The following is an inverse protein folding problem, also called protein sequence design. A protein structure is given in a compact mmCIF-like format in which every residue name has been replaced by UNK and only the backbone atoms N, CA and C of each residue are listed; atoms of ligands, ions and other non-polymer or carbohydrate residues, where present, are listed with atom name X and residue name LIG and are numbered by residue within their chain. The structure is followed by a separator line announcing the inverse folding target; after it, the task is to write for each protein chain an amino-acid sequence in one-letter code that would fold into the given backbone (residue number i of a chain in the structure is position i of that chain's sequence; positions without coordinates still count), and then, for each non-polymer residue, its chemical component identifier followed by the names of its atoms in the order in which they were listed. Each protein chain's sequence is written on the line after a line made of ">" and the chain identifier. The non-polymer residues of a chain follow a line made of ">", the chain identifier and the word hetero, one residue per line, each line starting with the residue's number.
data_IF_526152173196
#
_entry.id   IF_526152173196
#
_cell.length_a   1.000
_cell.length_b   1.000
_cell.length_c   1.000
_cell.angle_alpha   90.00
_cell.angle_beta   90.00
_cell.angle_gamma   90.00
#
_symmetry.space_group_name_H-M   'P 1'
#
loop_
_entity.id
_entity.type
_entity.pdbx_description
1 polymer ?
#
# COMPACT_ATOMS: atom_id res chain seq x y z
N UNK A 1 15.01 11.14 -4.52
CA UNK A 1 15.25 10.32 -5.25
C UNK A 1 16.91 10.28 -6.16
N UNK A 2 17.74 11.53 -6.70
CA UNK A 2 19.00 10.91 -7.16
C UNK A 2 19.86 11.47 -6.65
N UNK A 3 19.48 12.66 -5.55
CA UNK A 3 20.46 12.80 -4.42
C UNK A 3 21.06 11.83 -3.59
N UNK A 4 19.98 10.45 -3.39
CA UNK A 4 20.38 9.81 -2.80
C UNK A 4 21.01 8.94 -3.19
N UNK A 5 20.69 8.25 -4.51
CA UNK A 5 21.17 7.88 -5.47
C UNK A 5 23.00 8.27 -5.76
N UNK A 6 23.17 9.37 -6.27
CA UNK A 6 24.57 9.51 -6.40
C UNK A 6 25.38 10.00 -5.02
N UNK A 7 24.77 10.68 -4.11
CA UNK A 7 25.58 11.69 -3.17
C UNK A 7 25.54 10.02 -1.68
N UNK A 8 24.94 8.76 -1.87
CA UNK A 8 24.67 8.20 -1.02
C UNK A 8 24.85 6.58 -1.62
N UNK A 9 24.99 6.59 -2.61
CA UNK A 9 24.67 5.16 -3.38
C UNK A 9 23.00 4.47 -3.25
N UNK A 10 22.22 5.44 -2.75
CA UNK A 10 21.11 4.68 -1.97
C UNK A 10 19.99 4.47 -3.06
N UNK A 11 19.65 3.33 -3.11
CA UNK A 11 18.27 2.58 -2.99
C UNK A 11 17.09 2.02 -2.42
N UNK A 12 16.11 2.41 -3.01
CA UNK A 12 15.20 1.50 -1.94
C UNK A 12 15.37 0.27 -1.56
N UNK A 13 15.47 -0.05 -0.39
CA UNK A 13 15.65 -1.47 -0.30
C UNK A 13 13.98 -2.11 -0.13
N UNK A 14 14.21 -3.25 -0.98
CA UNK A 14 13.17 -4.77 -0.59
C UNK A 14 12.51 -4.67 0.61
N UNK A 15 11.67 -4.74 0.65
CA UNK A 15 10.89 -5.18 2.70
C UNK A 15 10.97 -6.71 2.62
N UNK A 16 12.32 -7.11 3.50
CA UNK A 16 12.58 -8.54 3.80
C UNK A 16 11.78 -9.24 4.57
N UNK A 17 10.63 -8.26 5.35
CA UNK A 17 9.82 -8.55 6.75
C UNK A 17 8.57 -9.34 5.83
N UNK A 18 8.10 -9.12 4.34
CA UNK A 18 6.82 -9.59 4.05
C UNK A 18 6.88 -11.29 4.25
N UNK A 19 5.37 -12.04 4.28
CA UNK A 19 5.45 -13.18 4.11
C UNK A 19 5.21 -13.70 2.79
N UNK A 20 4.57 -12.95 1.78
CA UNK A 20 4.02 -13.21 0.43
C UNK A 20 3.05 -14.18 0.76
N UNK A 21 1.52 -14.24 1.58
CA UNK A 21 1.49 -15.71 1.82
C UNK A 21 0.40 -15.83 0.42
N UNK A 22 -0.05 -14.47 -0.27
CA UNK A 22 -0.40 -14.60 -1.41
C UNK A 22 0.18 -15.64 -3.08
N UNK A 23 1.27 -15.02 -3.02
CA UNK A 23 2.66 -16.39 -3.65
C UNK A 23 2.51 -17.46 -3.44
N UNK A 24 2.76 -17.34 -1.63
CA UNK A 24 2.75 -18.74 -1.02
C UNK A 24 1.67 -19.49 -1.42
N UNK A 25 0.81 -19.04 -1.47
CA UNK A 25 -0.30 -20.07 -2.02
C UNK A 25 -0.50 -20.72 -3.26
N UNK A 26 0.20 -19.81 -3.89
CA UNK A 26 0.03 -19.79 -5.36
C UNK A 26 1.16 -20.69 -5.90
N UNK A 27 2.42 -20.96 -4.75
CA UNK A 27 3.56 -21.40 -4.83
C UNK A 27 2.98 -22.66 -4.41
N UNK A 28 2.05 -23.46 -3.44
CA UNK A 28 1.56 -24.46 -2.81
C UNK A 28 1.08 -25.13 -4.09
N UNK A 29 0.13 -24.40 -4.63
CA UNK A 29 -0.80 -25.35 -5.92
C UNK A 29 -0.20 -25.33 -7.27
N UNK A 30 0.84 -24.79 -7.38
CA UNK A 30 1.72 -25.10 -8.86
C UNK A 30 2.70 -26.05 -8.17
N UNK A 31 3.14 -26.07 -7.47
CA UNK A 31 3.92 -27.79 -7.19
C UNK A 31 2.85 -29.13 -6.72
N UNK A 32 1.92 -28.67 -6.07
CA UNK A 32 1.35 -29.72 -6.20
C UNK A 32 0.78 -29.92 -7.72
N UNK A 33 -0.04 -28.78 -8.17
CA UNK A 33 0.41 -29.58 -9.95
C UNK A 33 1.00 -30.36 -10.62
N UNK A 34 1.74 -30.11 -10.58
CA UNK A 34 3.11 -30.47 -11.23
C UNK A 34 3.41 -31.73 -10.99
N UNK A 35 3.42 -32.02 -9.76
CA UNK A 35 4.10 -33.07 -9.03
C UNK A 35 2.72 -34.06 -8.50
N UNK A 36 1.73 -33.85 -9.52
CA UNK A 36 0.24 -34.36 -9.17
C UNK A 36 -0.11 -34.89 -7.32
N UNK A 37 0.55 -34.81 -6.52
CA UNK A 37 0.73 -35.24 -5.36
C UNK A 37 2.08 -35.00 -4.14
N UNK A 38 1.75 -34.25 -3.46
CA UNK A 38 2.70 -33.48 -2.59
C UNK A 38 2.57 -33.71 -1.10
N UNK A 39 3.43 -34.02 0.02
CA UNK A 39 3.42 -34.50 1.43
C UNK A 39 3.53 -32.71 1.82
N UNK A 40 2.91 -32.50 3.14
CA UNK A 40 2.97 -31.13 3.56
C UNK A 40 4.37 -30.95 4.32
N UNK A 41 5.06 -31.77 4.37
CA UNK A 41 6.49 -31.74 4.96
C UNK A 41 7.33 -31.06 3.60
N UNK A 42 7.45 -31.79 2.70
CA UNK A 42 7.82 -31.46 1.29
C UNK A 42 7.93 -30.24 1.09
N UNK A 43 6.73 -29.78 1.01
CA UNK A 43 6.01 -28.00 0.55
C UNK A 43 6.50 -27.25 1.63
N UNK A 44 6.98 -27.87 2.98
CA UNK A 44 7.15 -27.02 4.07
C UNK A 44 8.52 -26.42 3.82
N UNK A 45 9.37 -27.95 3.35
CA UNK A 45 10.67 -27.95 3.57
C UNK A 45 10.96 -26.74 2.37
N UNK A 46 10.74 -27.10 0.98
CA UNK A 46 10.99 -26.37 -0.33
C UNK A 46 10.89 -24.81 -0.32
N UNK A 47 9.62 -24.61 0.33
CA UNK A 47 9.01 -23.41 0.20
C UNK A 47 9.80 -22.66 1.12
N UNK A 48 9.68 -22.85 2.42
CA UNK A 48 9.59 -21.86 3.48
C UNK A 48 10.68 -22.34 4.83
N UNK A 49 11.34 -23.52 4.91
CA UNK A 49 12.59 -23.90 5.46
C UNK A 49 13.82 -23.76 4.26
N UNK A 50 14.17 -23.99 3.34
CA UNK A 50 15.34 -23.58 2.22
C UNK A 50 14.68 -22.56 1.34
N UNK A 51 13.48 -22.65 0.84
CA UNK A 51 12.73 -21.32 -0.11
C UNK A 51 12.97 -20.15 0.30
N UNK A 52 12.25 -19.50 -0.59
CA UNK A 52 12.43 -17.80 -0.33
C UNK A 52 11.32 -17.33 0.93
N UNK A 53 10.19 -18.25 1.57
CA UNK A 53 9.19 -17.98 2.31
C UNK A 53 9.65 -18.16 3.81
N UNK A 54 11.07 -17.53 3.91
CA UNK A 54 11.12 -17.97 4.93
C UNK A 54 10.65 -17.29 6.24
N UNK A 55 10.25 -16.11 6.28
CA UNK A 55 9.26 -15.52 7.20
C UNK A 55 7.58 -15.74 8.08
N UNK A 56 7.37 -16.74 6.82
CA UNK A 56 6.40 -17.99 7.22
C UNK A 56 6.51 -18.51 8.55
N UNK A 57 5.59 -18.60 9.42
CA UNK A 57 6.26 -19.42 10.54
C UNK A 57 5.39 -21.16 10.24
N UNK A 58 5.42 -21.94 11.02
CA UNK A 58 5.18 -23.53 10.88
C UNK A 58 3.18 -23.35 11.19
N UNK A 59 2.88 -22.34 12.34
CA UNK A 59 1.26 -22.82 12.43
C UNK A 59 0.24 -21.76 11.21
N UNK A 60 1.19 -20.46 10.84
CA UNK A 60 0.56 -19.79 9.60
C UNK A 60 0.48 -20.79 8.43
N UNK A 61 1.90 -21.87 8.49
CA UNK A 61 1.66 -22.30 6.86
C UNK A 61 0.92 -24.04 6.99
N UNK A 62 0.33 -24.14 8.06
CA UNK A 62 -0.20 -25.26 8.81
C UNK A 62 -2.22 -24.70 8.53
N UNK A 63 -2.08 -23.63 9.15
CA UNK A 63 -3.31 -23.23 9.04
C UNK A 63 -3.53 -22.87 7.58
N UNK A 64 -3.21 -22.25 6.90
CA UNK A 64 -3.11 -21.82 5.37
C UNK A 64 -3.17 -23.22 4.41
N UNK A 65 -2.56 -24.62 4.50
CA UNK A 65 -3.31 -25.46 4.29
C UNK A 65 -4.28 -26.09 4.54
N UNK A 66 -4.67 -25.86 6.18
CA UNK A 66 -5.85 -26.51 6.02
C UNK A 66 -6.98 -25.59 5.74
N UNK A 67 -7.05 -24.39 5.33
CA UNK A 67 -7.75 -23.08 4.53
C UNK A 67 -8.14 -23.49 3.28
N UNK A 68 -6.89 -23.80 2.51
CA UNK A 68 -6.76 -24.16 1.29
C UNK A 68 -7.77 -25.38 0.88
N UNK A 69 -7.48 -26.32 1.69
CA UNK A 69 -8.60 -27.45 1.90
C UNK A 69 -10.02 -27.82 2.16
N UNK A 70 -10.35 -26.69 3.40
CA UNK A 70 -11.81 -26.24 3.44
C UNK A 70 -12.42 -25.37 2.16
N UNK A 71 -11.72 -24.75 1.32
CA UNK A 71 -11.60 -24.12 0.02
C UNK A 71 -11.99 -25.02 -1.33
N UNK A 72 -11.45 -26.22 -1.09
CA UNK A 72 -11.64 -26.94 -1.88
C UNK A 72 -10.46 -27.27 -3.15
N UNK A 73 -9.20 -26.04 -2.66
CA UNK A 73 -8.19 -25.79 -3.55
C UNK A 73 -7.27 -26.95 -3.55
N UNK A 74 -7.63 -27.61 -2.48
CA UNK A 74 -6.35 -28.85 -1.95
C UNK A 74 -7.27 -29.75 -1.41
N UNK A 75 -6.81 -31.13 -1.47
CA UNK A 75 -7.99 -32.10 -1.34
C UNK A 75 -6.61 -33.16 -0.47
N UNK A 76 -6.15 -33.68 0.26
CA UNK A 76 -5.94 -34.78 0.94
C UNK A 76 -6.10 -36.21 0.89
N UNK A 77 -5.42 -37.17 0.04
CA UNK A 77 -5.53 -38.67 0.04
C UNK A 77 -5.57 -39.22 1.32
N UNK A 78 -6.09 -40.41 1.47
CA UNK A 78 -5.42 -41.48 2.54
C UNK A 78 -3.93 -41.99 2.50
N UNK A 79 -3.90 -41.66 1.61
CA UNK A 79 -1.73 -42.13 1.88
C UNK A 79 -0.82 -40.87 2.33
N UNK A 80 -2.13 -40.11 2.58
CA UNK A 80 -1.25 -38.36 3.12
C UNK A 80 -0.73 -37.26 2.58
N UNK A 81 -1.15 -37.60 1.36
CA UNK A 81 -0.46 -36.35 0.00
C UNK A 81 -1.28 -35.90 -0.28
N UNK A 82 -1.25 -34.86 -0.53
CA UNK A 82 -2.17 -33.16 -0.93
C UNK A 82 -2.27 -33.31 -2.38
N UNK A 83 -3.16 -33.37 -3.12
CA UNK A 83 -3.21 -33.16 -4.57
C UNK A 83 -4.14 -32.32 -4.57
N UNK A 84 -4.41 -31.56 -5.79
CA UNK A 84 -5.14 -30.37 -6.15
C UNK A 84 -6.52 -30.67 -6.35
N UNK A 85 -7.43 -29.77 -5.57
CA UNK A 85 -9.11 -30.12 -5.44
C UNK A 85 -10.00 -29.49 -6.43
N UNK A 86 -11.12 -29.84 -6.99
CA UNK A 86 -11.76 -29.37 -7.09
C UNK A 86 -12.02 -27.47 -8.06
N UNK A 87 -11.78 -26.97 -6.87
CA UNK A 87 -11.78 -25.26 -6.71
C UNK A 87 -9.95 -24.92 -7.38
N UNK A 88 -9.19 -26.11 -6.93
CA UNK A 88 -8.05 -25.71 -7.36
C UNK A 88 -7.19 -26.00 -8.69
N UNK A 89 -8.25 -27.02 -9.26
CA UNK A 89 -7.94 -27.34 -10.99
C UNK A 89 -8.38 -25.86 -11.33
N UNK A 90 -9.35 -25.45 -11.21
CA UNK A 90 -10.29 -24.22 -11.73
C UNK A 90 -9.08 -23.16 -11.72
N UNK A 91 -8.70 -22.60 -10.73
CA UNK A 91 -7.81 -21.77 -10.94
C UNK A 91 -6.07 -22.44 -11.53
N UNK A 92 -5.62 -23.41 -12.03
CA UNK A 92 -4.56 -23.84 -12.10
C UNK A 92 -4.38 -24.13 -13.53
N UNK A 93 -5.33 -24.85 -14.12
CA UNK A 93 -5.79 -24.45 -15.64
C UNK A 93 -6.32 -23.15 -16.36
N UNK A 94 -6.52 -22.16 -15.60
CA UNK A 94 -6.56 -20.79 -16.05
C UNK A 94 -5.32 -20.27 -16.78
N UNK A 95 -5.56 -19.67 -17.56
CA UNK A 95 -4.13 -19.00 -18.71
C UNK A 95 -3.39 -18.02 -17.53
N UNK A 96 -4.01 -17.32 -16.61
CA UNK A 96 -4.06 -15.96 -15.68
C UNK A 96 -3.30 -17.16 -15.17
N UNK A 97 -3.33 -18.08 -14.10
CA UNK A 97 -2.56 -18.89 -13.26
C UNK A 97 -1.25 -18.57 -13.05
N UNK A 98 -0.34 -18.45 -14.14
CA UNK A 98 1.37 -18.35 -14.74
C UNK A 98 1.47 -17.03 -14.07
N UNK A 99 0.55 -15.85 -13.91
CA UNK A 99 0.47 -14.13 -13.50
C UNK A 99 0.82 -14.52 -11.78
N UNK A 100 1.57 -14.60 -10.93
CA UNK A 100 1.70 -13.64 -9.58
C UNK A 100 0.44 -12.57 -9.22
N UNK A 101 0.81 -11.51 -10.45
CA UNK A 101 0.78 -9.97 -10.48
C UNK A 101 -0.58 -9.63 -10.57
N UNK A 102 -1.28 -9.11 -10.21
CA UNK A 102 -2.66 -8.06 -10.27
C UNK A 102 -2.27 -7.84 -11.83
N UNK A 103 -3.33 -8.00 -12.91
CA UNK A 103 -3.19 -7.36 -14.04
C UNK A 103 -4.55 -7.15 -14.27
N UNK A 104 -4.73 -5.70 -14.12
CA UNK A 104 -5.61 -4.95 -14.10
C UNK A 104 -6.30 -5.36 -15.82
N UNK A 105 -8.06 -5.31 -15.77
CA UNK A 105 -8.55 -5.21 -16.66
C UNK A 105 -8.97 -3.95 -17.40
N UNK A 106 -8.47 -4.45 -18.59
CA UNK A 106 -8.23 -2.73 -19.33
C UNK A 106 -10.01 -2.93 -20.05
N UNK A 107 -10.95 -1.64 -19.24
CA UNK A 107 -12.32 -1.79 -19.25
C UNK A 107 -12.10 -0.15 -20.70
N UNK A 108 -12.76 -0.58 -21.81
CA UNK A 108 -13.40 0.78 -22.72
C UNK A 108 -14.15 1.72 -21.99
N UNK A 109 -14.04 3.05 -22.18
CA UNK A 109 -14.77 3.98 -22.04
C UNK A 109 -15.21 4.47 -23.07
N UNK A 110 -16.84 4.15 -22.73
CA UNK A 110 -17.62 4.97 -24.28
C UNK A 110 -18.46 6.06 -24.03
N UNK A 111 -18.74 6.99 -24.43
CA UNK A 111 -19.84 8.28 -24.64
C UNK A 111 -20.66 8.12 -25.73
N UNK A 112 -22.20 7.94 -25.63
CA UNK A 112 -22.84 7.76 -26.96
C UNK A 112 -22.67 6.35 -27.71
N UNK A 113 -22.23 6.78 -29.12
CA UNK A 113 -21.64 5.67 -29.95
C UNK A 113 -20.27 6.10 -30.01
N UNK A 114 -19.23 6.97 -29.14
CA UNK A 114 -17.94 7.01 -29.41
C UNK A 114 -16.74 6.39 -28.20
N UNK A 115 -16.11 5.45 -28.49
CA UNK A 115 -14.84 5.31 -28.06
C UNK A 115 -13.94 5.95 -27.44
N UNK A 116 -13.83 6.55 -26.45
CA UNK A 116 -13.11 7.75 -25.76
C UNK A 116 -11.62 7.25 -25.13
N UNK A 117 -11.16 5.48 -24.75
CA UNK A 117 -10.16 5.08 -25.07
C UNK A 117 -10.36 3.69 -23.77
N UNK A 118 -9.48 3.77 -23.45
CA UNK A 118 -9.24 2.59 -22.39
C UNK A 118 -8.68 2.63 -20.87
N UNK A 119 -9.30 2.37 -20.07
CA UNK A 119 -8.71 2.56 -18.45
C UNK A 119 -8.65 1.06 -17.78
N UNK A 120 -7.34 1.31 -17.21
CA UNK A 120 -7.29 0.37 -16.38
C UNK A 120 -8.55 0.18 -15.43
N UNK A 121 -8.83 -0.71 -14.79
CA UNK A 121 -10.00 -0.82 -13.95
C UNK A 121 -9.60 -1.66 -12.58
N UNK A 122 -9.05 -1.55 -11.75
CA UNK A 122 -8.12 -2.03 -10.71
C UNK A 122 -9.18 -2.12 -9.09
N UNK A 123 -10.01 -1.36 -9.18
CA UNK A 123 -11.10 -0.67 -8.23
C UNK A 123 -12.52 -0.99 -8.74
N UNK A 124 -13.67 -1.31 -7.64
CA UNK A 124 -15.43 -1.04 -8.29
C UNK A 124 -15.82 -0.09 -8.95
N UNK A 125 -15.43 -0.13 -9.97
CA UNK A 125 -16.52 0.91 -10.36
C UNK A 125 -18.05 1.02 -10.06
N UNK A 126 -18.83 2.08 -9.70
CA UNK A 126 -20.41 1.75 -9.44
C UNK A 126 -20.85 3.20 -10.87
N UNK A 127 -22.32 2.30 -11.05
CA UNK A 127 -23.23 3.94 -11.51
C UNK A 127 -22.74 5.26 -10.93
N UNK A 128 -23.26 5.74 -11.64
CA UNK A 128 -23.23 7.34 -10.94
C UNK A 128 -21.73 7.74 -10.15
N UNK A 129 -20.73 6.98 -10.44
CA UNK A 129 -19.64 7.37 -9.77
C UNK A 129 -18.80 8.62 -10.79
N UNK A 130 -17.86 9.54 -10.56
CA UNK A 130 -17.42 10.18 -11.47
C UNK A 130 -16.34 9.70 -11.72
N UNK A 131 -15.89 9.63 -13.12
CA UNK A 131 -14.19 9.67 -14.01
C UNK A 131 -13.91 10.94 -14.18
N UNK A 132 -12.11 10.38 -14.38
CA UNK A 132 -11.57 11.43 -15.45
C UNK A 132 -10.62 10.78 -16.03
N UNK A 133 -10.91 10.93 -17.57
CA UNK A 133 -10.13 10.60 -18.52
C UNK A 133 -9.70 11.64 -19.42
N UNK A 134 -8.86 11.65 -20.04
CA UNK A 134 -8.65 13.16 -21.22
C UNK A 134 -8.33 13.95 -20.68
N UNK A 135 -8.16 14.05 -19.38
CA UNK A 135 -8.49 15.71 -18.62
C UNK A 135 -10.02 16.37 -18.37
N UNK A 136 -11.02 15.30 -18.89
CA UNK A 136 -12.49 15.90 -18.41
C UNK A 136 -13.09 14.82 -17.40
N UNK A 137 -13.73 15.40 -17.39
CA UNK A 137 -15.24 14.68 -15.97
C UNK A 137 -15.97 14.00 -16.77
N UNK A 138 -16.00 12.68 -16.28
CA UNK A 138 -16.97 11.87 -17.11
C UNK A 138 -17.55 11.37 -15.61
N UNK A 139 -19.76 10.89 -15.67
CA UNK A 139 -20.00 10.55 -15.04
C UNK A 139 -20.47 8.77 -15.47
N UNK A 140 -20.32 8.13 -14.13
CA UNK A 140 -20.71 6.50 -15.17
C UNK A 140 -21.86 5.96 -14.93
N UNK A 141 -22.31 6.13 -16.42
CA UNK A 141 -24.40 5.66 -16.59
C UNK A 141 -24.20 4.27 -16.15
N UNK A 142 -23.77 3.25 -16.71
CA UNK A 142 -23.40 1.81 -17.18
C UNK A 142 -22.36 0.81 -17.04
N UNK A 143 -22.14 -0.05 -16.50
CA UNK A 143 -21.17 -0.68 -16.73
C UNK A 143 -21.40 -2.04 -17.40
N UNK A 144 -21.01 -2.75 -18.31
CA UNK A 144 -21.06 -3.90 -18.97
C UNK A 144 -19.53 -4.70 -18.94
N UNK A 145 -19.47 -5.26 -17.36
CA UNK A 145 -18.34 -5.95 -17.11
C UNK A 145 -17.78 -7.31 -18.27
N UNK A 146 -18.95 -8.33 -18.52
CA UNK A 146 -18.56 -9.13 -19.76
C UNK A 146 -18.04 -8.73 -21.10
N UNK A 147 -18.11 -7.54 -21.55
CA UNK A 147 -17.98 -6.62 -22.54
C UNK A 147 -16.91 -6.10 -22.13
N UNK A 148 -16.24 -6.19 -20.84
CA UNK A 148 -15.35 -4.45 -20.58
C UNK A 148 -15.86 -3.36 -21.03
N UNK A 149 -16.73 -2.94 -20.60
CA UNK A 149 -17.10 -1.23 -21.10
C UNK A 149 -18.10 -0.45 -20.29
N UNK A 150 -17.20 0.86 -19.74
CA UNK A 150 -17.81 1.27 -19.25
C UNK A 150 -18.56 2.15 -20.41
N UNK A 151 -20.07 3.03 -19.68
CA UNK A 151 -20.31 3.80 -20.75
C UNK A 151 -20.63 4.94 -19.38
N UNK A 152 -20.34 6.10 -20.21
CA UNK A 152 -20.15 8.06 -19.77
C UNK A 152 -21.05 8.63 -20.05
N UNK A 153 -21.51 9.93 -19.49
CA UNK A 153 -21.62 11.16 -19.84
C UNK A 153 -21.02 11.94 -19.16
N UNK A 154 -20.58 13.46 -19.90
CA UNK A 154 -19.86 14.38 -19.60
C UNK A 154 -20.58 14.98 -18.43
N UNK A 155 -19.60 15.24 -17.25
CA UNK A 155 -20.61 16.31 -16.25
C UNK A 155 -19.52 17.52 -15.87
N UNK A 156 -20.15 18.14 -15.11
CA UNK A 156 -19.38 19.52 -14.79
C UNK A 156 -19.08 19.19 -12.94
N UNK A 157 -19.72 18.35 -12.03
CA UNK A 157 -19.97 18.19 -10.48
C UNK A 157 -18.73 16.95 -9.95
N UNK A 158 -19.23 16.51 -9.04
CA UNK A 158 -18.62 15.74 -8.58
C UNK A 158 -17.10 15.08 -7.99
N UNK A 159 -16.60 14.82 -6.83
CA UNK A 159 -15.37 14.16 -6.39
C UNK A 159 -14.85 13.15 -7.80
N UNK A 160 -13.76 13.00 -8.21
CA UNK A 160 -13.49 12.16 -9.03
C UNK A 160 -12.97 11.19 -8.09
N UNK A 161 -13.00 9.63 -8.46
CA UNK A 161 -12.34 8.34 -7.70
C UNK A 161 -11.04 8.46 -7.87
N UNK A 162 -10.20 8.42 -6.67
CA UNK A 162 -8.82 8.22 -7.17
C UNK A 162 -8.13 7.24 -7.69
N UNK A 163 -7.64 7.43 -8.91
CA UNK A 163 -6.73 6.51 -9.97
C UNK A 163 -5.99 5.60 -9.29
N UNK A 164 -6.17 4.43 -9.30
CA UNK A 164 -5.73 3.30 -8.69
C UNK A 164 -3.53 3.45 -9.81
N UNK A 165 -2.99 4.49 -9.47
CA UNK A 165 -1.67 4.16 -9.58
C UNK A 165 -0.62 4.81 -9.17
N UNK A 166 -1.11 3.83 -7.91
CA UNK A 166 -0.09 4.31 -6.19
C UNK A 166 1.68 3.62 -6.84
N UNK A 167 2.23 4.77 -7.01
CA UNK A 167 3.63 4.18 -6.36
C UNK A 167 3.75 2.87 -5.51
N UNK A 168 5.01 2.41 -5.49
CA UNK A 168 5.38 2.03 -4.58
C UNK A 168 5.36 2.64 -3.17
N UNK A 169 4.87 1.89 -1.86
CA UNK A 169 5.35 2.82 -0.87
C UNK A 169 6.80 3.63 -0.33
N UNK A 170 6.47 4.64 -0.34
CA UNK A 170 7.95 5.22 0.26
C UNK A 170 8.58 4.97 1.46
N UNK A 171 10.37 5.22 1.63
CA UNK A 171 10.83 4.58 2.63
C UNK A 171 11.26 5.88 3.43
N UNK A 172 11.36 5.62 4.98
CA UNK A 172 11.71 7.04 5.58
C UNK A 172 13.17 7.56 4.77
N UNK A 173 14.07 6.92 4.80
CA UNK A 173 15.13 7.45 3.74
C UNK A 173 15.14 8.56 3.24
N UNK A 174 13.97 8.81 1.90
CA UNK A 174 13.26 9.30 0.82
C UNK A 174 12.92 11.22 1.81
N UNK A 175 12.21 10.84 2.74
CA UNK A 175 11.28 12.01 3.45
C UNK A 175 12.18 12.57 3.99
N UNK A 176 13.49 11.85 4.84
CA UNK A 176 14.22 12.49 6.09
C UNK A 176 15.39 13.20 4.92
N UNK A 177 15.68 12.85 3.70
CA UNK A 177 16.36 13.33 2.90
C UNK A 177 15.71 14.53 2.60
N UNK A 178 14.05 15.06 1.97
CA UNK A 178 13.83 15.77 2.16
C UNK A 178 13.82 16.92 3.08
N UNK A 179 13.44 16.29 3.98
CA UNK A 179 13.80 17.56 5.30
C UNK A 179 15.63 17.98 5.72
N UNK A 180 16.07 16.94 5.24
CA UNK A 180 17.68 17.37 5.14
C UNK A 180 17.79 18.31 4.17
N UNK A 181 17.47 18.36 2.74
CA UNK A 181 17.37 19.40 1.93
C UNK A 181 16.97 20.54 2.46
N UNK A 182 15.70 20.66 2.99
CA UNK A 182 14.99 22.06 3.44
C UNK A 182 15.53 22.63 4.24
N UNK A 183 15.90 21.88 5.32
CA UNK A 183 17.08 22.51 6.58
C UNK A 183 18.37 22.87 5.71
N UNK A 184 19.34 22.37 4.92
CA UNK A 184 19.90 22.90 4.11
C UNK A 184 19.83 24.27 3.63
N UNK A 185 18.21 24.35 2.63
CA UNK A 185 17.72 25.08 1.35
C UNK A 185 18.93 25.43 0.63
N UNK A 186 19.28 23.77 0.20
CA UNK A 186 20.05 23.53 -0.91
C UNK A 186 19.69 21.62 -1.61
N UNK A 187 19.06 22.24 -2.55
CA UNK A 187 18.65 20.71 -3.37
C UNK A 187 19.88 20.27 -3.82
N UNK A 188 21.02 20.80 -4.64
CA UNK A 188 22.02 20.45 -5.12
C UNK A 188 22.89 19.47 -5.07
N UNK A 189 23.66 18.55 -5.44
CA UNK A 189 23.98 17.44 -5.34
C UNK A 189 25.53 17.55 -5.09
N UNK A 190 26.39 17.79 -3.82
CA UNK A 190 27.86 17.64 -3.58
C UNK A 190 28.62 16.69 -4.49
N UNK A 191 29.32 16.98 -5.19
CA UNK A 191 30.49 16.30 -6.62
C UNK A 191 31.78 16.53 -5.81
N UNK A 192 32.93 15.93 -4.78
CA UNK A 192 33.68 16.24 -4.59
C UNK A 192 33.84 17.78 -3.90
N UNK A 193 34.50 19.14 -4.28
CA UNK A 193 34.67 20.31 -3.93
C UNK A 193 33.12 21.36 -4.92
N UNK A 194 32.73 20.81 -5.62
CA UNK A 194 31.37 21.12 -6.32
C UNK A 194 30.13 20.73 -5.99
N UNK A 195 29.05 21.49 -6.67
CA UNK A 195 27.55 21.17 -6.60
C UNK A 195 27.03 21.65 -7.74
N UNK A 196 26.24 19.99 -7.80
CA UNK A 196 25.59 19.99 -9.65
C UNK A 196 24.59 20.34 -9.38
N UNK A 197 23.60 21.41 -9.90
CA UNK A 197 22.05 21.73 -10.01
C UNK A 197 21.77 21.18 -11.59
N UNK A 198 20.64 20.15 -11.32
CA UNK A 198 19.78 19.27 -12.17
C UNK A 198 18.17 19.69 -11.76
N UNK A 199 17.97 21.02 -11.79
CA UNK A 199 16.64 21.57 -11.79
C UNK A 199 16.18 22.54 -12.93
N UNK A 200 15.22 22.44 -13.48
CA UNK A 200 14.91 23.57 -14.20
C UNK A 200 14.90 24.73 -13.58
N UNK A 201 13.84 25.84 -14.62
CA UNK A 201 13.96 27.22 -13.30
C UNK A 201 12.23 26.65 -13.30
N UNK A 202 11.21 26.29 -13.48
CA UNK A 202 10.17 25.70 -12.67
C UNK A 202 10.53 24.52 -11.09
N UNK A 203 11.24 24.23 -11.24
CA UNK A 203 11.65 23.01 -9.83
C UNK A 203 12.31 24.59 -9.11
N UNK A 204 13.55 25.03 -9.45
CA UNK A 204 14.06 26.08 -9.11
C UNK A 204 12.91 27.15 -7.77
N UNK A 205 11.98 27.80 -8.49
CA UNK A 205 10.92 28.43 -8.55
C UNK A 205 10.33 27.73 -6.91
N UNK A 206 9.29 26.27 -7.63
CA UNK A 206 8.71 25.84 -6.12
C UNK A 206 9.84 25.18 -5.25
N UNK A 207 11.21 24.91 -5.39
CA UNK A 207 12.08 24.80 -4.31
C UNK A 207 12.16 25.98 -3.27
N UNK A 208 12.01 27.12 -3.88
CA UNK A 208 12.53 28.52 -3.23
C UNK A 208 11.09 28.76 -2.57
N UNK A 209 9.90 28.39 -2.99
CA UNK A 209 8.69 28.59 -2.34
C UNK A 209 8.22 27.90 -1.19
N UNK A 210 8.98 26.49 -1.69
CA UNK A 210 8.72 25.54 -0.46
C UNK A 210 9.48 25.61 0.58
N UNK A 211 11.56 25.99 0.75
CA UNK A 211 11.71 26.89 1.64
C UNK A 211 11.44 28.05 2.23
N UNK A 212 10.47 28.60 1.70
CA UNK A 212 9.95 29.66 1.97
C UNK A 212 8.57 29.72 2.98
N UNK A 213 8.13 28.13 2.84
CA UNK A 213 6.64 27.52 3.55
C UNK A 213 7.31 27.00 4.76
N UNK A 214 8.75 26.11 4.06
CA UNK A 214 9.26 25.04 5.58
C UNK A 214 9.79 26.43 6.87
N UNK A 215 10.11 27.86 6.38
CA UNK A 215 10.59 28.11 7.56
C UNK A 215 9.45 29.32 7.73
N UNK A 216 8.42 29.38 7.36
CA UNK A 216 7.21 30.37 7.87
C UNK A 216 6.32 29.31 8.91
N UNK A 217 6.27 27.82 8.56
CA UNK A 217 5.62 26.96 9.20
C UNK A 217 7.16 26.33 10.55
N UNK A 218 8.10 26.78 10.29
CA UNK A 218 9.01 26.35 11.72
C UNK A 218 9.28 25.02 11.55
N UNK A 219 8.84 24.24 10.00
CA UNK A 219 8.92 22.58 9.89
C UNK A 219 10.42 22.10 10.41
N UNK A 220 11.50 23.14 10.79
CA UNK A 220 12.95 21.88 11.12
C UNK A 220 12.54 21.55 12.47
N UNK A 221 11.98 21.80 13.23
CA UNK A 221 11.44 21.48 14.40
C UNK A 221 9.69 21.22 14.85
N UNK A 222 8.80 21.89 14.21
CA UNK A 222 7.46 21.76 14.42
C UNK A 222 7.07 20.58 13.16
N UNK A 223 6.61 19.31 14.11
CA UNK A 223 6.02 18.28 13.29
C UNK A 223 4.48 18.25 13.10
N UNK A 224 3.74 19.13 14.31
CA UNK A 224 2.22 19.16 14.66
C UNK A 224 1.96 20.80 13.60
N UNK A 225 1.32 20.99 13.11
CA UNK A 225 1.13 22.86 12.55
C UNK A 225 -0.59 22.90 12.49
N UNK A 226 -1.04 24.03 12.45
CA UNK A 226 -2.94 24.37 12.55
C UNK A 226 -2.80 25.23 11.03
N UNK A 227 -3.68 24.81 10.51
CA UNK A 227 -3.67 25.91 9.01
C UNK A 227 -5.78 25.86 8.89
N UNK A 228 -5.95 27.24 9.39
CA UNK A 228 -7.59 27.28 9.14
C UNK A 228 -7.98 25.82 10.34
N UNK A 229 -9.16 25.24 10.03
CA UNK A 229 -10.04 24.37 11.07
C UNK A 229 -9.27 22.99 11.27
N UNK A 230 -7.80 22.34 10.21
CA UNK A 230 -7.38 21.29 10.46
C UNK A 230 -5.87 21.70 11.03
N UNK A 231 -5.67 20.23 11.63
CA UNK A 231 -4.40 19.87 12.32
C UNK A 231 -3.42 19.25 11.02
N UNK A 232 -2.26 19.05 10.84
CA UNK A 232 -1.61 18.75 10.18
C UNK A 232 -0.28 18.06 11.03
N UNK A 233 -0.34 16.60 10.52
CA UNK A 233 1.17 15.63 10.97
C UNK A 233 2.07 15.76 10.36
N UNK A 234 2.72 16.18 10.20
CA UNK A 234 4.31 15.73 8.95
C UNK A 234 5.54 15.08 9.96
N UNK A 235 5.18 13.94 9.88
CA UNK A 235 6.17 13.19 10.19
C UNK A 235 7.88 13.37 9.36
N UNK A 236 8.39 13.70 8.50
CA UNK A 236 8.87 13.24 7.49
C UNK A 236 9.42 11.49 7.34
N UNK A 237 8.89 10.62 7.85
CA UNK A 237 8.96 9.27 8.13
C UNK A 237 8.37 8.65 6.61
N UNK A 238 8.58 7.24 6.11
CA UNK A 238 7.71 6.27 5.13
C UNK A 238 6.36 6.20 5.29
N UNK A 239 5.94 6.03 4.05
CA UNK A 239 4.28 5.68 4.01
C UNK A 239 3.71 4.66 5.17
N UNK A 240 4.09 3.72 5.87
CA UNK A 240 4.45 2.90 6.61
C UNK A 240 4.05 3.43 8.33
N UNK A 241 5.04 4.44 8.72
CA UNK A 241 5.07 5.25 9.48
C UNK A 241 3.50 6.35 10.07
N UNK A 242 3.51 6.54 8.70
CA UNK A 242 2.46 7.86 7.98
C UNK A 242 0.89 7.01 8.44
N UNK A 243 1.05 5.69 8.01
CA UNK A 243 -0.25 5.23 7.80
C UNK A 243 -0.18 4.57 9.16
N UNK A 244 0.56 4.16 10.12
CA UNK A 244 0.29 3.53 11.41
C UNK A 244 -0.15 4.97 11.82
N UNK A 245 0.23 6.06 11.87
CA UNK A 245 -0.39 7.74 12.75
C UNK A 245 -1.58 7.70 12.14
N UNK A 246 -1.78 7.55 11.11
CA UNK A 246 -3.17 7.93 10.48
C UNK A 246 -4.31 7.10 10.97
N UNK A 247 -3.73 5.31 11.12
CA UNK A 247 -4.86 4.46 11.39
C UNK A 247 -4.93 4.86 12.91
N UNK A 248 -3.97 4.90 14.04
CA UNK A 248 -4.21 5.42 15.32
C UNK A 248 -5.04 6.45 15.53
N UNK A 249 -5.13 7.70 14.78
CA UNK A 249 -5.83 8.90 14.70
C UNK A 249 -7.67 8.62 14.39
N UNK A 250 -7.72 7.61 13.60
CA UNK A 250 -8.93 6.95 12.92
C UNK A 250 -9.64 6.35 14.10
N UNK A 251 -8.62 5.12 14.65
CA UNK A 251 -9.28 5.31 16.06
C UNK A 251 -9.65 5.63 16.93
N UNK A 252 -8.75 7.02 17.45
CA UNK A 252 -9.65 8.11 18.21
C UNK A 252 -10.13 8.75 17.76
N UNK A 253 -10.90 8.13 16.96
CA UNK A 253 -12.48 8.97 16.50
C UNK A 253 -12.41 10.26 15.93
N UNK A 254 -10.51 10.63 15.14
CA UNK A 254 -10.91 11.89 14.50
C UNK A 254 -10.85 11.40 12.81
N UNK A 255 -11.04 12.27 12.21
CA UNK A 255 -11.19 12.28 10.55
C UNK A 255 -10.44 12.74 9.98
N UNK A 256 -9.19 11.83 9.93
CA UNK A 256 -7.91 11.59 8.79
C UNK A 256 -7.67 10.88 8.09
N UNK A 257 -6.63 11.81 6.90
CA UNK A 257 -6.18 10.88 5.57
C UNK A 257 -5.10 11.31 5.73
N UNK A 258 -4.38 11.13 5.06
CA UNK A 258 -2.50 10.84 4.46
C UNK A 258 -3.07 11.01 2.93
N UNK A 259 -1.90 12.16 2.67
CA UNK A 259 -1.29 12.52 1.33
C UNK A 259 0.24 13.01 1.06
N UNK A 260 1.01 11.88 0.00
CA UNK A 260 2.68 12.60 -0.06
C UNK A 260 3.41 12.71 1.39
N UNK A 261 2.77 11.61 2.49
CA UNK A 261 3.72 11.43 3.35
C UNK A 261 3.33 13.12 4.82
N UNK A 262 1.72 13.62 3.94
CA UNK A 262 1.22 14.64 5.42
C UNK A 262 0.57 14.29 5.70
N UNK A 263 -0.35 13.75 7.30
CA UNK A 263 -1.53 13.52 7.65
C UNK A 263 -2.28 14.71 7.75
N UNK A 264 -3.70 14.48 6.76
CA UNK A 264 -4.37 15.54 7.59
C UNK A 264 -5.66 15.35 8.38
N UNK A 265 -5.69 16.12 9.23
CA UNK A 265 -7.00 16.02 10.46
C UNK A 265 -8.05 16.90 10.58
N UNK A 266 -9.33 16.50 10.15
CA UNK A 266 -10.22 17.73 10.40
C UNK A 266 -10.95 18.41 11.47
N UNK A 267 -11.12 19.43 11.25
CA UNK A 267 -11.95 19.82 12.66
C UNK A 267 -10.89 19.77 13.99
N UNK A 268 -9.69 19.88 14.10
CA UNK A 268 -9.24 19.32 15.24
C UNK A 268 -7.82 20.12 15.39
N UNK A 269 -7.61 20.28 16.86
CA UNK A 269 -6.40 21.18 17.39
C UNK A 269 -5.24 20.26 16.98
N UNK A 270 -4.16 20.82 16.94
CA UNK A 270 -3.08 20.34 17.59
C UNK A 270 -2.58 19.41 19.06
N UNK A 271 -3.35 20.27 20.24
CA UNK A 271 -3.32 19.89 21.67
C UNK A 271 -4.05 18.45 21.61
N UNK A 272 -5.33 18.89 20.71
CA UNK A 272 -6.36 17.18 20.78
C UNK A 272 -5.42 16.00 20.72
N UNK A 273 -5.02 16.59 18.97
CA UNK A 273 -3.97 14.68 18.12
C UNK A 273 -2.88 14.64 19.00
N UNK A 274 -2.35 15.62 19.57
CA UNK A 274 -1.17 14.93 20.84
C UNK A 274 -1.45 14.68 21.84
N UNK A 275 -2.62 15.09 22.36
CA UNK A 275 -2.76 14.57 23.74
C UNK A 275 -3.39 13.18 23.63
N UNK A 276 -3.96 12.67 22.26
CA UNK A 276 -4.96 11.20 21.89
C UNK A 276 -3.85 10.49 21.54
N UNK A 277 -2.50 11.18 21.19
CA UNK A 277 -1.80 10.06 20.73
C UNK A 277 -0.63 9.88 22.01
N UNK A 278 -0.34 10.59 22.54
CA UNK A 278 0.44 10.46 23.85
C UNK A 278 -0.39 9.73 24.77
N UNK A 279 -1.93 9.42 24.99
CA UNK A 279 -3.00 9.21 25.72
C UNK A 279 -2.33 7.03 24.73
N UNK A 280 -2.38 6.51 23.74
CA UNK A 280 -2.47 6.09 23.02
C UNK A 280 -0.59 4.99 22.99
N UNK A 281 0.40 5.70 23.20
CA UNK A 281 1.34 5.88 23.69
C UNK A 281 1.60 5.48 24.73
N UNK A 282 1.43 5.89 25.55
CA UNK A 282 1.03 5.50 27.48
C UNK A 282 0.37 3.94 27.42
N UNK A 283 -0.93 3.77 26.86
CA UNK A 283 -2.00 2.54 26.79
C UNK A 283 -1.05 1.20 26.20
N UNK A 284 -0.15 1.88 25.54
CA UNK A 284 0.64 0.80 24.40
C UNK A 284 0.01 0.61 22.61
N UNK A 285 0.47 0.27 21.75
CA UNK A 285 0.26 0.70 20.46
C UNK A 285 -0.09 -0.52 20.35
N UNK A 286 -1.19 -0.76 19.19
CA UNK A 286 -1.76 -1.49 18.37
C UNK A 286 -0.48 -2.20 17.76
N UNK A 287 -0.57 -3.72 17.62
CA UNK A 287 0.42 -4.45 16.51
C UNK A 287 -0.43 -3.91 15.23
N UNK A 288 0.76 -4.06 14.00
CA UNK A 288 0.23 -3.91 12.76
C UNK A 288 -1.42 -4.94 12.24
N UNK A 289 -1.38 -6.31 12.79
CA UNK A 289 -2.14 -7.14 12.70
C UNK A 289 -3.59 -6.43 13.27
N UNK A 290 -3.48 -5.63 14.90
CA UNK A 290 -4.60 -5.31 14.66
C UNK A 290 -5.64 -3.85 14.23
N UNK A 291 -3.89 -3.55 13.76
CA UNK A 291 -4.62 -2.20 12.82
C UNK A 291 -5.32 -2.90 11.71
N UNK A 292 -4.37 -3.81 11.00
CA UNK A 292 -5.19 -4.82 9.77
C UNK A 292 -6.55 -5.05 9.88
N UNK A 293 -6.72 -5.50 11.13
CA UNK A 293 -8.46 -6.27 10.91
C UNK A 293 -9.37 -5.00 11.05
N UNK A 294 -9.29 -3.75 11.40
CA UNK A 294 -10.47 -2.65 11.00
C UNK A 294 -10.26 -2.16 9.76
N UNK A 295 -8.87 -2.75 8.76
CA UNK A 295 -9.26 -2.10 7.08
C UNK A 295 -10.46 -2.85 6.89
N UNK A 296 -11.36 -2.44 6.07
CA UNK A 296 -12.14 -3.25 5.47
C UNK A 296 -11.82 -3.85 3.87
N UNK A 297 -11.00 -3.52 3.00
CA UNK A 297 -10.27 -3.87 1.93
C UNK A 297 -9.09 -4.06 2.07
N UNK A 298 -8.52 -5.42 1.89
CA UNK A 298 -7.36 -5.73 2.58
C UNK A 298 -6.83 -6.63 1.16
N UNK A 299 -7.81 -6.60 0.22
CA UNK A 299 -6.89 -7.53 -1.26
C UNK A 299 -6.46 -6.98 -1.96
N UNK A 300 -4.78 -7.32 -1.59
CA UNK A 300 -3.98 -6.26 -2.94
C UNK A 300 -3.40 -7.25 -3.71
N UNK A 301 -3.00 -8.17 -3.59
CA UNK A 301 -2.38 -9.31 -4.29
C UNK A 301 -3.45 -10.37 -4.73
N UNK A 302 -2.94 -10.84 -5.82
CA UNK A 302 -3.97 -11.58 -6.49
C UNK A 302 -4.36 -12.58 -6.32
N UNK A 303 -4.21 -13.41 -5.37
CA UNK A 303 -4.38 -14.78 -4.20
C UNK A 303 -5.14 -14.27 -3.23
N UNK A 304 -5.14 -12.77 -2.75
CA UNK A 304 -5.42 -12.57 -1.56
C UNK A 304 -6.87 -12.91 -1.38
N UNK A 305 -7.97 -13.26 -1.88
CA UNK A 305 -9.29 -13.67 -1.97
C UNK A 305 -9.01 -15.10 -1.26
N UNK A 306 -8.15 -16.00 -1.83
CA UNK A 306 -8.37 -17.83 -1.34
C UNK A 306 -7.12 -17.46 0.08
N UNK A 307 -6.89 -16.36 0.82
CA UNK A 307 -6.52 -16.38 2.23
C UNK A 307 -7.49 -16.04 3.18
N UNK A 308 -7.06 -17.38 4.21
CA UNK A 308 -7.98 -17.04 5.61
C UNK A 308 -7.81 -16.02 6.37
N UNK A 309 -8.35 -14.73 6.94
CA UNK A 309 -8.10 -13.41 7.08
C UNK A 309 -7.53 -13.04 8.15
N UNK A 310 -6.92 -14.21 9.12
CA UNK A 310 -5.71 -14.05 9.93
C UNK A 310 -4.51 -13.94 9.40
N UNK A 311 -4.30 -14.61 7.87
CA UNK A 311 -3.18 -14.69 7.05
C UNK A 311 -3.05 -13.58 6.21
N UNK A 312 -4.32 -13.11 5.83
CA UNK A 312 -4.59 -11.67 5.17
C UNK A 312 -4.30 -10.12 5.61
N UNK A 313 -4.46 -10.34 7.14
CA UNK A 313 -4.64 -9.23 8.36
C UNK A 313 -3.16 -8.93 8.86
N UNK A 314 -2.52 -9.97 8.81
CA UNK A 314 -0.92 -10.31 9.07
C UNK A 314 -0.27 -9.56 8.11
N UNK A 315 -0.61 -10.17 7.08
CA UNK A 315 0.38 -9.81 5.56
C UNK A 315 0.20 -8.64 5.41
N UNK A 316 -1.17 -7.93 5.37
CA UNK A 316 -1.34 -6.61 5.39
C UNK A 316 -1.15 -5.74 6.28
N UNK A 317 -0.97 -5.76 7.49
CA UNK A 317 -0.18 -5.39 8.37
C UNK A 317 1.13 -4.95 8.43
N UNK A 318 1.39 -6.19 7.79
CA UNK A 318 3.50 -6.33 7.45
C UNK A 318 3.79 -5.25 6.30
N UNK A 319 2.93 -4.94 5.71
CA UNK A 319 2.98 -4.51 4.07
C UNK A 319 2.54 -2.95 4.71
N UNK A 320 1.59 -2.49 5.31
CA UNK A 320 1.17 -1.45 5.37
C UNK A 320 1.30 -0.29 6.45
N UNK A 321 2.19 -1.19 7.93
CA UNK A 321 2.04 0.06 8.83
C UNK A 321 3.51 -1.14 9.33
N UNK A 322 4.22 -0.02 10.22
CA UNK A 322 5.33 -0.09 11.09
C UNK A 322 5.29 0.71 12.81
N UNK A 323 4.74 0.08 13.66
CA UNK A 323 4.79 0.22 15.08
C UNK A 323 5.45 0.74 15.60
N UNK A 324 6.50 0.10 15.34
CA UNK A 324 7.82 0.54 16.65
C UNK A 324 8.38 1.82 16.01
N UNK A 325 8.87 1.62 14.75
CA UNK A 325 9.09 2.91 14.00
C UNK A 325 8.51 4.17 14.53
N UNK A 326 6.90 3.95 14.23
CA UNK A 326 5.92 5.10 15.45
C UNK A 326 6.17 5.55 16.66
N UNK A 327 5.89 4.35 17.23
CA UNK A 327 6.33 4.55 18.28
C UNK A 327 7.85 5.18 19.45
N UNK A 328 8.67 4.69 18.47
CA UNK A 328 10.15 5.56 18.70
C UNK A 328 9.81 7.09 18.03
N UNK A 329 9.37 7.49 17.06
CA UNK A 329 8.75 9.19 16.40
C UNK A 329 8.02 9.40 17.63
N UNK A 330 6.90 9.35 17.93
CA UNK A 330 6.01 9.35 19.04
C UNK A 330 6.29 10.22 20.41
N UNK A 331 7.40 9.13 20.74
CA UNK A 331 8.12 9.39 22.10
C UNK A 331 9.44 10.59 21.84
N UNK A 332 9.60 10.71 20.65
CA UNK A 332 10.74 11.68 20.51
C UNK A 332 9.44 13.43 19.88
N UNK A 333 8.26 13.16 19.47
CA UNK A 333 8.25 14.78 19.03
C UNK A 333 6.84 14.42 19.94
N UNK A 334 6.17 14.33 20.72
CA UNK A 334 4.93 14.57 21.85
C UNK A 334 5.35 14.75 23.18
#
# INVERSE_FOLDING_TARGET
>A
MIRLMISKQWFEPADSRQMHYSTLLHQILAITAQWGGVRADQLWSQLCQTGPFRNVDLNDFKSLLKHMGACGLLTQLASGEMVVGAEGEKLTNHYTFYAVFNTPEEFRIITGNRTLGTVPVDSPLLPDQHIIFGGRRWKVTEIETEKKVIYVEATKGGQPPQFSGGGMSVHDAVRQEMLAIYREGDYRIAIGSKKVDYADTAARNLFAEGCSNFQRFKLQNECFITSGQHCYVIPWMGDKVVNTITALLIRCGFKANSFAGVIEIDNSSVASVQHALKEMLLSGLPSAFDLATDVPEKYLDKYDEYLPESLLAKGYGAKAYETEGTRIWLQKHL
#
